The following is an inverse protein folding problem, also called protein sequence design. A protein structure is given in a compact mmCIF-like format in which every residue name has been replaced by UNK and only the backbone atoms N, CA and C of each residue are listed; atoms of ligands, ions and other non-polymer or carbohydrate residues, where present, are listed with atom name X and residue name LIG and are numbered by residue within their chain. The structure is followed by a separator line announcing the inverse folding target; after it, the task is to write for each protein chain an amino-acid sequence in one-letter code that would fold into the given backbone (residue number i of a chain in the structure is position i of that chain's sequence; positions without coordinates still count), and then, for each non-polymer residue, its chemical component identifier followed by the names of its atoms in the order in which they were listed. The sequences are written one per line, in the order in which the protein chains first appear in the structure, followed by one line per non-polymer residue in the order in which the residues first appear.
data_IF_974208402476
#
_entry.id   IF_974208402476
#
_cell.length_a   1.000
_cell.length_b   1.000
_cell.length_c   1.000
_cell.angle_alpha   90.00
_cell.angle_beta   90.00
_cell.angle_gamma   90.00
#
_symmetry.space_group_name_H-M   'P 1'
#
loop_
_entity.id
_entity.type
_entity.pdbx_description
1 polymer ?
#
# COMPACT_ATOMS: atom_id res chain seq x y z
N UNK A 1 -12.14 52.76 -38.02
CA UNK A 1 -11.60 53.68 -37.40
C UNK A 1 -11.22 53.73 -35.87
N UNK A 2 -10.32 53.24 -35.81
CA UNK A 2 -9.16 54.18 -35.35
C UNK A 2 -9.47 54.07 -33.31
N UNK A 3 -8.67 53.41 -32.55
CA UNK A 3 -6.94 53.95 -32.34
C UNK A 3 -6.62 53.00 -31.37
N UNK A 4 -5.24 52.42 -31.57
CA UNK A 4 -4.32 51.79 -30.82
C UNK A 4 -3.79 52.93 -29.79
N UNK A 5 -3.86 52.63 -28.59
CA UNK A 5 -2.79 53.35 -27.62
C UNK A 5 -1.39 52.52 -26.83
N UNK A 6 -0.62 51.87 -27.47
CA UNK A 6 0.50 51.65 -27.16
C UNK A 6 1.60 52.56 -25.56
N UNK A 7 1.51 51.93 -24.52
CA UNK A 7 2.32 52.96 -23.41
C UNK A 7 3.35 51.77 -23.19
N UNK A 8 4.47 52.49 -23.87
CA UNK A 8 5.39 51.82 -23.15
C UNK A 8 6.46 52.88 -22.16
N UNK A 9 6.93 52.13 -21.39
CA UNK A 9 7.84 52.92 -20.20
C UNK A 9 8.06 52.27 -19.34
N UNK A 10 9.17 51.94 -18.79
CA UNK A 10 10.49 51.79 -18.59
C UNK A 10 11.52 51.32 -17.89
N UNK A 11 13.05 50.68 -18.03
CA UNK A 11 13.50 49.98 -17.40
C UNK A 11 14.09 50.70 -16.36
N UNK A 12 14.36 50.59 -14.94
CA UNK A 12 15.35 50.90 -13.74
C UNK A 12 16.23 49.40 -13.68
N UNK A 13 17.19 49.03 -14.57
CA UNK A 13 18.64 48.09 -13.45
C UNK A 13 19.13 49.54 -12.45
N UNK A 14 19.09 48.68 -11.35
CA UNK A 14 20.28 48.73 -10.35
C UNK A 14 20.99 47.59 -10.12
N UNK A 15 22.20 47.45 -10.02
CA UNK A 15 22.93 46.91 -9.92
C UNK A 15 24.06 47.42 -8.08
N UNK A 16 23.74 46.35 -7.36
CA UNK A 16 25.25 46.95 -6.22
C UNK A 16 25.74 45.65 -5.78
N UNK A 17 27.18 45.21 -6.27
CA UNK A 17 27.53 44.18 -5.85
C UNK A 17 28.31 44.47 -4.29
N UNK A 18 28.44 43.53 -3.06
CA UNK A 18 29.96 43.46 -3.03
C UNK A 18 29.69 41.81 -2.18
N UNK A 19 30.54 41.29 -2.07
CA UNK A 19 31.70 40.22 -2.06
C UNK A 19 31.87 41.11 -0.93
N UNK A 20 32.24 39.83 0.15
CA UNK A 20 32.94 39.23 1.46
C UNK A 20 33.20 38.15 1.84
N UNK A 21 34.30 37.46 1.22
CA UNK A 21 35.21 36.05 2.33
C UNK A 21 35.61 36.15 3.41
N UNK A 22 35.33 35.36 4.54
CA UNK A 22 36.33 34.74 5.27
C UNK A 22 36.16 33.37 5.71
N UNK A 23 37.20 32.41 4.84
CA UNK A 23 36.99 31.03 6.02
C UNK A 23 37.52 31.28 6.92
N UNK A 24 37.63 30.05 8.01
CA UNK A 24 39.08 29.98 9.30
C UNK A 24 38.04 28.56 9.41
N UNK A 25 39.30 27.91 8.98
CA UNK A 25 40.18 26.51 9.45
C UNK A 25 40.15 26.21 11.11
N UNK A 26 39.57 25.41 11.39
CA UNK A 26 40.91 24.77 12.58
C UNK A 26 40.29 23.68 12.93
N UNK A 27 41.27 23.16 12.54
CA UNK A 27 41.81 21.59 13.13
C UNK A 27 42.16 21.37 14.23
N UNK A 28 42.21 20.54 15.37
CA UNK A 28 43.51 19.94 16.06
C UNK A 28 42.28 18.84 16.69
N UNK A 29 42.96 17.36 16.76
CA UNK A 29 43.48 16.76 16.79
C UNK A 29 43.71 16.02 18.52
N UNK A 30 43.82 14.82 18.36
CA UNK A 30 43.66 13.50 18.80
C UNK A 30 45.10 14.06 20.40
N UNK A 31 44.50 13.11 21.55
CA UNK A 31 45.34 12.90 22.50
C UNK A 31 45.29 11.47 22.78
N UNK A 32 45.49 10.48 22.58
CA UNK A 32 46.00 9.16 22.91
C UNK A 32 46.66 8.98 24.37
N UNK A 33 46.74 8.08 25.34
CA UNK A 33 47.64 7.42 26.16
C UNK A 33 46.94 7.57 27.47
N UNK A 34 47.23 7.02 28.07
CA UNK A 34 48.15 5.65 28.61
C UNK A 34 47.88 5.20 29.64
N UNK A 35 47.81 3.56 29.83
CA UNK A 35 48.44 3.15 30.88
C UNK A 35 48.69 3.13 32.46
N UNK A 36 48.11 1.99 32.87
CA UNK A 36 49.00 0.87 33.67
C UNK A 36 48.41 1.41 35.12
N UNK A 37 48.56 -0.34 35.93
CA UNK A 37 49.42 -1.06 36.25
C UNK A 37 48.79 -2.49 37.29
N UNK A 38 48.68 -3.54 37.44
CA UNK A 38 49.69 -4.71 37.98
C UNK A 38 48.86 -4.56 39.44
N UNK A 39 48.57 -6.28 39.33
CA UNK A 39 48.35 -6.94 40.75
C UNK A 39 47.72 -8.33 40.22
N UNK A 40 48.28 -9.04 39.93
CA UNK A 40 48.96 -10.12 40.19
C UNK A 40 48.84 -11.05 41.93
N UNK A 41 47.62 -12.52 41.78
CA UNK A 41 48.30 -13.30 42.14
C UNK A 41 47.61 -14.65 42.21
N UNK A 42 47.97 -15.42 41.54
CA UNK A 42 48.40 -16.63 41.72
C UNK A 42 47.63 -17.71 42.78
N UNK A 43 47.23 -18.76 42.36
CA UNK A 43 47.95 -19.86 42.95
C UNK A 43 46.47 -21.07 42.61
N UNK A 44 46.63 -22.13 41.37
CA UNK A 44 46.45 -23.52 41.61
C UNK A 44 47.24 -24.28 42.19
N UNK A 45 47.10 -25.86 42.35
CA UNK A 45 46.49 -26.91 42.22
C UNK A 45 45.80 -27.52 43.69
N UNK A 46 45.02 -28.78 43.48
CA UNK A 46 45.48 -30.08 44.18
C UNK A 46 43.89 -31.14 43.91
N UNK A 47 44.41 -31.89 42.87
CA UNK A 47 44.27 -33.34 42.77
C UNK A 47 43.03 -33.81 43.72
N UNK A 48 42.86 -34.55 42.84
CA UNK A 48 42.50 -36.83 42.96
C UNK A 48 41.38 -36.72 44.38
N UNK A 49 39.96 -37.33 43.94
CA UNK A 49 40.33 -38.72 43.73
C UNK A 49 38.27 -39.18 43.10
N UNK A 50 38.81 -40.70 42.52
CA UNK A 50 37.51 -41.10 41.84
C UNK A 50 37.05 -42.13 42.88
N UNK A 51 35.88 -42.39 42.74
CA UNK A 51 35.08 -43.77 42.74
C UNK A 51 33.90 -43.67 42.46
N UNK A 52 33.49 -44.88 41.64
CA UNK A 52 32.50 -45.58 41.12
C UNK A 52 31.26 -45.29 40.87
N UNK A 53 30.50 -45.48 39.59
CA UNK A 53 29.24 -46.04 39.42
C UNK A 53 28.20 -45.80 40.54
N UNK A 54 27.26 -45.52 39.45
CA UNK A 54 25.82 -45.85 39.36
C UNK A 54 25.06 -45.35 37.94
N UNK A 55 24.77 -46.31 36.85
CA UNK A 55 24.38 -46.01 35.41
C UNK A 55 22.85 -45.40 36.05
N UNK A 56 22.84 -43.97 34.87
CA UNK A 56 21.51 -44.04 34.53
C UNK A 56 21.37 -43.98 33.27
N UNK A 57 20.60 -44.45 32.98
CA UNK A 57 20.20 -44.24 31.68
C UNK A 57 19.01 -43.10 30.92
N UNK A 58 20.23 -42.14 30.30
CA UNK A 58 19.70 -41.42 29.94
C UNK A 58 18.91 -41.69 28.50
N UNK A 59 17.33 -41.84 29.09
CA UNK A 59 16.36 -41.91 28.00
C UNK A 59 16.43 -40.41 27.22
N UNK A 60 16.70 -40.60 26.13
CA UNK A 60 16.51 -39.42 25.18
C UNK A 60 15.06 -38.70 25.28
N UNK A 61 15.18 -37.68 25.73
CA UNK A 61 13.94 -36.62 25.83
C UNK A 61 13.68 -36.81 24.40
N UNK A 62 12.64 -37.34 23.92
CA UNK A 62 12.01 -37.01 22.25
C UNK A 62 11.33 -35.22 22.67
N UNK A 63 11.51 -34.72 21.66
CA UNK A 63 11.45 -33.46 21.42
C UNK A 63 9.84 -33.24 21.83
N UNK A 64 9.49 -32.19 22.94
CA UNK A 64 8.13 -31.33 22.75
C UNK A 64 7.93 -30.72 21.85
N UNK A 65 7.18 -31.51 20.74
CA UNK A 65 6.25 -30.84 19.73
C UNK A 65 5.42 -30.34 20.87
N UNK A 66 5.78 -28.72 21.03
CA UNK A 66 5.00 -27.85 20.87
C UNK A 66 3.57 -27.74 19.59
N UNK A 67 2.63 -28.67 19.92
CA UNK A 67 1.66 -28.76 18.70
C UNK A 67 1.19 -27.24 19.15
N UNK A 68 1.49 -26.37 18.78
CA UNK A 68 0.71 -25.16 18.76
C UNK A 68 0.23 -25.09 17.28
N UNK A 69 -0.91 -26.06 17.24
CA UNK A 69 -2.39 -26.05 16.04
C UNK A 69 -2.87 -24.93 16.28
N UNK A 70 -2.44 -24.02 15.76
CA UNK A 70 -2.46 -22.77 15.56
C UNK A 70 -3.55 -22.70 13.79
N UNK A 71 -4.40 -23.48 13.20
CA UNK A 71 -4.89 -22.86 12.22
C UNK A 71 -4.50 -23.10 11.35
N UNK A 72 -3.57 -24.18 10.86
CA UNK A 72 -3.06 -24.29 9.55
C UNK A 72 -4.15 -24.94 8.51
N UNK A 73 -4.51 -24.38 7.92
CA UNK A 73 -5.69 -24.68 7.33
C UNK A 73 -5.30 -26.32 6.63
N UNK A 74 -6.25 -27.19 6.35
CA UNK A 74 -5.81 -28.19 6.32
C UNK A 74 -5.47 -28.20 4.51
N UNK A 75 -3.72 -28.84 4.50
CA UNK A 75 -3.35 -28.89 3.17
C UNK A 75 -2.28 -27.91 3.26
N UNK A 76 -2.01 -26.90 4.35
CA UNK A 76 -1.23 -25.93 4.26
C UNK A 76 0.56 -26.43 4.30
N UNK A 77 1.62 -25.75 3.70
CA UNK A 77 2.38 -26.10 3.36
C UNK A 77 3.45 -25.52 4.38
N UNK A 78 4.20 -25.41 5.03
CA UNK A 78 5.33 -24.56 5.23
C UNK A 78 6.65 -24.61 4.26
N UNK A 79 6.85 -23.02 4.47
CA UNK A 79 7.79 -23.08 3.32
C UNK A 79 9.33 -22.04 3.60
N UNK A 80 10.28 -22.22 2.83
CA UNK A 80 11.61 -21.70 3.62
C UNK A 80 11.23 -20.16 2.92
N UNK A 81 10.91 -19.73 2.44
CA UNK A 81 10.74 -18.35 2.11
C UNK A 81 9.00 -17.59 1.52
N UNK A 82 8.87 -16.56 1.37
CA UNK A 82 7.39 -15.89 1.02
C UNK A 82 7.14 -16.63 -0.46
N UNK A 83 5.97 -16.73 -0.49
CA UNK A 83 5.82 -17.17 -2.19
C UNK A 83 4.80 -16.13 -2.27
N UNK A 84 4.70 -15.01 -3.10
CA UNK A 84 3.65 -14.18 -3.51
C UNK A 84 3.22 -14.76 -4.50
N UNK A 85 1.21 -14.36 -4.35
CA UNK A 85 0.83 -14.64 -5.19
C UNK A 85 0.18 -13.63 -5.96
N UNK A 86 -0.14 -13.21 -7.08
CA UNK A 86 -1.19 -12.30 -7.88
C UNK A 86 -2.41 -13.02 -7.77
N UNK A 87 -3.54 -11.97 -7.70
CA UNK A 87 -4.40 -12.02 -7.77
C UNK A 87 -5.39 -11.08 -9.33
N UNK A 88 -5.78 -11.80 -9.95
CA UNK A 88 -5.91 -10.97 -11.49
C UNK A 88 -7.41 -10.87 -11.82
N UNK A 89 -8.09 -10.16 -11.75
CA UNK A 89 -9.64 -9.52 -12.24
C UNK A 89 -9.91 -9.30 -13.74
N UNK A 90 -10.48 -9.98 -14.29
CA UNK A 90 -10.84 -10.23 -15.60
C UNK A 90 -12.45 -9.84 -15.47
N UNK A 91 -13.03 -9.96 -17.28
CA UNK A 91 -14.19 -10.12 -17.35
C UNK A 91 -15.09 -10.87 -16.74
N UNK A 92 -14.67 -12.45 -16.44
CA UNK A 92 -15.60 -13.56 -15.78
C UNK A 92 -15.06 -13.98 -14.84
N UNK A 93 -14.59 -13.74 -14.03
CA UNK A 93 -13.61 -13.80 -12.49
C UNK A 93 -12.40 -12.92 -12.55
N UNK A 94 -11.94 -14.13 -11.06
CA UNK A 94 -10.81 -14.21 -10.32
C UNK A 94 -9.82 -15.28 -11.14
N UNK A 95 -8.38 -14.68 -11.73
CA UNK A 95 -7.39 -15.83 -11.73
C UNK A 95 -6.31 -15.61 -10.22
N UNK A 96 -6.04 -16.85 -10.06
CA UNK A 96 -4.80 -16.95 -9.01
C UNK A 96 -3.24 -17.48 -9.72
N UNK A 97 -2.25 -16.70 -9.47
CA UNK A 97 -0.78 -17.07 -9.95
C UNK A 97 -0.07 -16.77 -8.97
N UNK A 98 0.79 -18.00 -9.06
CA UNK A 98 2.23 -17.71 -8.56
C UNK A 98 3.15 -16.79 -8.86
N UNK A 99 3.89 -16.44 -8.67
CA UNK A 99 5.04 -15.21 -8.63
C UNK A 99 6.02 -15.61 -9.71
N UNK A 100 5.84 -16.70 -10.26
CA UNK A 100 6.58 -17.24 -11.65
C UNK A 100 5.27 -17.12 -12.89
N UNK A 101 4.18 -16.02 -12.49
CA UNK A 101 3.29 -16.16 -13.53
C UNK A 101 2.32 -17.58 -13.89
N UNK A 102 3.06 -18.32 -13.08
CA UNK A 102 2.07 -19.90 -13.53
C UNK A 102 0.39 -19.99 -13.10
N UNK A 103 -0.39 -20.22 -13.41
CA UNK A 103 -1.80 -19.73 -13.25
C UNK A 103 -1.48 -21.49 -12.48
N UNK A 104 -2.80 -20.96 -10.83
CA UNK A 104 -2.95 -21.53 -9.88
C UNK A 104 -4.58 -21.91 -9.84
N UNK A 105 -5.36 -21.11 -9.83
CA UNK A 105 -6.90 -20.95 -9.65
C UNK A 105 -7.72 -19.96 -10.53
N UNK A 106 -8.60 -20.23 -10.82
CA UNK A 106 -9.69 -19.56 -11.26
C UNK A 106 -11.05 -19.33 -10.58
N UNK A 107 -11.56 -18.29 -10.53
CA UNK A 107 -12.90 -18.24 -9.52
C UNK A 107 -13.77 -17.42 -10.46
N UNK A 108 -15.07 -17.89 -10.66
CA UNK A 108 -16.14 -17.42 -11.13
C UNK A 108 -16.65 -15.55 -10.74
N UNK A 109 -16.79 -14.64 -10.83
CA UNK A 109 -17.39 -13.72 -10.66
C UNK A 109 -18.79 -12.70 -11.45
N UNK A 110 -19.80 -12.59 -11.03
CA UNK A 110 -21.51 -11.88 -11.37
C UNK A 110 -20.88 -10.91 -12.61
N UNK A 111 -19.85 -9.91 -12.16
CA UNK A 111 -19.27 -8.90 -13.14
C UNK A 111 -17.34 -8.71 -13.04
N UNK A 112 -16.76 -7.95 -14.12
CA UNK A 112 -15.44 -7.73 -13.44
C UNK A 112 -15.37 -7.04 -12.16
N UNK A 113 -14.24 -7.67 -11.33
CA UNK A 113 -14.10 -6.84 -9.80
C UNK A 113 -13.12 -6.10 -10.01
N UNK A 114 -13.03 -4.93 -9.54
CA UNK A 114 -11.78 -4.59 -8.32
C UNK A 114 -11.44 -5.48 -7.02
N UNK A 115 -9.97 -5.20 -7.51
CA UNK A 115 -9.42 -6.28 -6.20
C UNK A 115 -8.45 -5.08 -5.06
N UNK A 116 -8.71 -5.95 -3.85
CA UNK A 116 -7.54 -4.97 -2.92
C UNK A 116 -7.74 -6.20 -2.06
N UNK A 117 -6.20 -5.63 -2.13
CA UNK A 117 -5.49 -6.70 -0.65
C UNK A 117 -5.75 -6.31 0.57
N UNK A 118 -6.48 -7.68 1.61
CA UNK A 118 -7.25 -7.34 2.78
C UNK A 118 -5.56 -6.60 3.70
N UNK A 119 -6.07 -6.41 5.00
CA UNK A 119 -5.03 -6.12 6.29
C UNK A 119 -4.06 -7.39 6.33
N UNK A 120 -4.44 -8.16 6.57
CA UNK A 120 -4.05 -9.43 6.77
C UNK A 120 -2.66 -10.22 5.96
N UNK A 121 -2.67 -9.46 4.56
CA UNK A 121 -2.04 -9.89 3.43
C UNK A 121 -1.66 -11.14 2.55
N UNK A 122 -3.60 -11.50 2.91
CA UNK A 122 -3.37 -13.18 2.36
C UNK A 122 -4.59 -12.87 1.68
N UNK A 123 -5.45 -12.40 2.32
CA UNK A 123 -7.02 -12.19 1.47
C UNK A 123 -7.30 -11.24 0.43
N UNK A 124 -7.90 -11.63 -0.83
CA UNK A 124 -8.23 -10.27 -1.58
C UNK A 124 -10.04 -10.11 -1.45
N UNK A 125 -10.18 -8.81 -1.46
CA UNK A 125 -11.21 -8.62 -1.86
C UNK A 125 -12.28 -7.87 -3.35
N UNK A 126 -12.25 -9.23 -3.80
CA UNK A 126 -13.11 -9.11 -5.26
C UNK A 126 -14.28 -8.09 -5.47
N UNK A 127 -14.79 -6.86 -5.64
CA UNK A 127 -15.28 -5.75 -4.91
C UNK A 127 -16.26 -6.20 -6.62
N UNK A 128 -17.77 -6.22 -6.58
CA UNK A 128 -18.24 -5.86 -8.27
C UNK A 128 -19.84 -4.98 -7.70
N UNK A 129 -19.23 -4.01 -7.88
CA UNK A 129 -19.90 -2.54 -7.25
C UNK A 129 -21.51 -2.95 -8.10
N UNK A 130 -21.58 -3.31 -9.20
CA UNK A 130 -23.09 -2.63 -9.64
C UNK A 130 -24.00 -4.49 -8.94
N UNK A 131 -23.46 -5.44 -9.32
CA UNK A 131 -23.55 -6.52 -8.48
C UNK A 131 -24.11 -6.40 -7.23
N UNK A 132 -23.59 -5.69 -6.28
CA UNK A 132 -23.67 -5.19 -5.31
C UNK A 132 -23.03 -6.42 -4.30
N UNK A 133 -21.71 -7.23 -4.84
CA UNK A 133 -21.38 -8.14 -4.16
C UNK A 133 -19.71 -8.04 -3.87
N UNK A 134 -18.88 -8.28 -2.56
CA UNK A 134 -18.10 -8.45 -2.34
C UNK A 134 -17.85 -10.09 -2.31
N UNK A 135 -17.06 -10.59 -3.01
CA UNK A 135 -16.04 -12.35 -2.26
C UNK A 135 -14.70 -11.83 -1.69
N UNK A 136 -14.35 -12.76 -1.30
CA UNK A 136 -12.84 -12.83 -0.21
C UNK A 136 -12.07 -14.16 -1.29
N UNK A 137 -11.04 -13.99 -2.19
CA UNK A 137 -10.46 -14.70 -2.25
C UNK A 137 -9.14 -14.72 -1.54
N UNK A 138 -8.83 -16.27 -0.83
CA UNK A 138 -7.69 -16.80 -0.36
C UNK A 138 -6.81 -17.06 -1.33
N UNK A 139 -6.15 -16.02 -1.33
CA UNK A 139 -4.58 -16.44 -2.48
C UNK A 139 -3.88 -17.79 -1.58
N UNK A 140 -4.16 -18.54 -0.48
CA UNK A 140 -3.12 -19.32 0.09
C UNK A 140 -1.57 -19.68 0.43
N UNK A 141 -1.86 -18.50 0.25
CA UNK A 141 -0.07 -17.91 0.79
C UNK A 141 -0.18 -16.68 1.66
N UNK A 142 0.74 -17.15 2.95
CA UNK A 142 0.82 -16.06 3.75
C UNK A 142 2.38 -16.28 4.60
N UNK A 143 2.42 -15.18 5.73
CA UNK A 143 3.42 -15.36 6.65
C UNK A 143 2.64 -15.17 7.79
N UNK A 144 3.51 -15.75 9.00
CA UNK A 144 3.42 -15.55 10.07
C UNK A 144 4.25 -15.35 11.16
N UNK A 145 4.15 -14.47 11.78
CA UNK A 145 5.40 -13.89 13.07
C UNK A 145 5.93 -14.95 13.89
N UNK A 146 7.02 -15.64 14.06
CA UNK A 146 7.37 -16.12 15.06
C UNK A 146 8.44 -15.12 15.83
N UNK A 147 8.68 -14.81 16.74
CA UNK A 147 9.72 -14.13 17.03
C UNK A 147 10.31 -13.00 16.81
N UNK A 148 11.23 -13.08 16.19
CA UNK A 148 12.11 -12.51 15.76
C UNK A 148 12.57 -13.02 13.99
N UNK A 149 11.62 -13.66 13.49
CA UNK A 149 11.40 -14.52 11.67
C UNK A 149 10.15 -14.61 11.37
N UNK A 150 9.71 -15.04 10.60
CA UNK A 150 8.61 -15.64 9.58
C UNK A 150 8.61 -16.68 9.36
N UNK A 151 7.58 -17.35 9.57
CA UNK A 151 7.19 -18.85 9.00
C UNK A 151 6.34 -19.09 7.74
N UNK A 152 6.65 -19.13 6.11
CA UNK A 152 5.59 -18.72 5.31
C UNK A 152 4.90 -20.17 5.07
N UNK A 153 3.62 -19.81 4.65
CA UNK A 153 3.08 -20.98 4.09
C UNK A 153 2.24 -20.75 3.00
N UNK A 154 2.13 -21.95 1.97
CA UNK A 154 1.45 -21.89 0.91
C UNK A 154 0.66 -23.58 1.19
N UNK A 155 -0.88 -22.90 0.51
CA UNK A 155 -1.94 -23.55 0.36
C UNK A 155 -2.57 -23.42 -1.49
N UNK A 156 -3.81 -24.50 -1.94
CA UNK A 156 -4.48 -24.24 -2.94
C UNK A 156 -4.75 -23.00 -2.78
N UNK A 157 -4.67 -21.97 -3.59
CA UNK A 157 -6.30 -20.94 -3.06
C UNK A 157 -7.60 -20.94 -3.77
N UNK A 158 -8.26 -20.22 -2.61
CA UNK A 158 -9.67 -20.90 -2.38
C UNK A 158 -10.72 -19.31 -2.57
N UNK A 159 -12.04 -19.33 -2.81
CA UNK A 159 -12.81 -18.47 -2.71
C UNK A 159 -13.78 -18.60 -1.53
N UNK A 160 -14.24 -17.72 -0.88
CA UNK A 160 -15.03 -17.96 0.40
C UNK A 160 -16.49 -18.35 -0.32
N UNK A 161 -17.31 -19.12 0.45
CA UNK A 161 -18.73 -19.89 -0.05
C UNK A 161 -19.86 -18.41 0.63
N UNK A 162 -19.40 -17.80 1.45
CA UNK A 162 -20.16 -16.88 1.52
C UNK A 162 -19.36 -15.09 1.17
N UNK A 163 -19.88 -14.47 0.60
CA UNK A 163 -19.92 -13.13 -0.12
C UNK A 163 -21.08 -11.99 0.96
N UNK A 164 -19.87 -10.74 0.88
CA UNK A 164 -20.86 -9.85 1.63
C UNK A 164 -21.22 -9.38 0.77
N UNK A 165 -22.70 -8.91 1.03
CA UNK A 165 -23.71 -8.41 -0.02
C UNK A 165 -24.11 -7.03 0.67
N UNK A 166 -24.15 -5.91 0.02
CA UNK A 166 -24.94 -4.72 -0.15
C UNK A 166 -24.72 -3.73 -1.24
N UNK A 167 -25.32 -2.52 -1.52
CA UNK A 167 -25.72 -1.43 -2.25
C UNK A 167 -24.59 -1.07 -2.27
N UNK A 168 -23.57 -1.25 -3.36
CA UNK A 168 -22.59 -0.22 -4.21
C UNK A 168 -21.51 0.02 -3.37
N UNK A 169 -20.57 -1.46 -3.02
CA UNK A 169 -19.74 -1.66 -2.27
C UNK A 169 -18.69 -0.73 -3.30
N UNK A 170 -17.95 -0.08 -2.66
CA UNK A 170 -16.90 1.08 -3.61
C UNK A 170 -15.46 0.98 -2.69
N UNK A 171 -15.57 1.39 -1.35
CA UNK A 171 -13.73 1.51 -1.08
C UNK A 171 -13.83 0.29 0.48
N UNK A 172 -12.41 -0.16 -0.17
CA UNK A 172 -11.99 -1.05 0.67
C UNK A 172 -10.62 -0.82 1.26
N UNK A 173 -10.71 -0.79 2.64
CA UNK A 173 -9.18 -0.19 3.35
C UNK A 173 -8.73 -1.25 3.82
N UNK A 174 -7.73 -2.03 3.60
CA UNK A 174 -7.16 -2.94 4.71
C UNK A 174 -5.64 -1.41 5.11
N UNK A 175 -5.76 -1.94 6.65
CA UNK A 175 -4.80 -1.12 7.39
C UNK A 175 -4.18 -2.46 8.28
N UNK A 176 -3.03 -3.27 7.44
CA UNK A 176 -2.19 -4.18 8.50
C UNK A 176 -2.13 -3.85 9.98
N UNK A 177 -1.51 -2.45 10.14
CA UNK A 177 -1.33 -2.03 11.55
C UNK A 177 -2.54 -2.13 12.71
N UNK A 178 -3.38 -1.79 12.27
CA UNK A 178 -4.91 -2.56 12.54
C UNK A 178 -5.22 -3.46 12.65
N UNK A 179 -5.00 -4.47 12.00
CA UNK A 179 -5.18 -5.94 11.80
C UNK A 179 -6.91 -5.76 11.92
N UNK A 180 -7.32 -5.10 10.51
CA UNK A 180 -8.88 -4.38 10.24
C UNK A 180 -8.87 -4.05 8.61
N UNK A 181 -9.45 -4.79 8.15
CA UNK A 181 -10.59 -4.46 6.48
C UNK A 181 -11.73 -3.93 7.03
N UNK A 182 -11.67 -2.53 6.27
CA UNK A 182 -12.97 -2.09 5.94
C UNK A 182 -13.45 -1.92 4.43
N UNK A 183 -15.11 -2.60 4.01
CA UNK A 183 -15.90 -2.34 2.88
C UNK A 183 -17.01 -1.43 3.32
N UNK A 184 -16.82 -0.59 2.57
CA UNK A 184 -17.55 0.57 2.42
C UNK A 184 -18.73 0.50 0.93
N UNK A 185 -19.99 0.76 2.01
CA UNK A 185 -21.36 0.46 1.09
C UNK A 185 -22.18 1.69 0.45
N UNK A 186 -21.92 2.63 -0.17
CA UNK A 186 -22.04 3.78 -0.30
C UNK A 186 -24.06 4.02 -0.46
N UNK A 187 -24.52 3.49 -0.88
CA UNK A 187 -26.26 2.82 -0.71
C UNK A 187 -26.39 3.15 0.52
N UNK A 188 -25.85 2.91 1.60
CA UNK A 188 -26.06 2.78 3.08
C UNK A 188 -25.55 3.71 3.54
N UNK A 189 -24.14 4.35 3.01
CA UNK A 189 -23.36 5.12 4.19
C UNK A 189 -22.23 4.43 5.10
N UNK A 190 -22.34 3.27 5.04
CA UNK A 190 -21.40 2.17 6.35
C UNK A 190 -20.61 1.26 5.71
N UNK A 191 -20.35 1.09 6.15
CA UNK A 191 -18.49 -0.12 6.24
C UNK A 191 -18.96 -1.26 7.45
N UNK A 192 -18.54 -2.07 6.66
CA UNK A 192 -18.44 -3.67 7.25
C UNK A 192 -17.20 -3.58 7.29
N UNK A 193 -16.80 -4.11 9.40
CA UNK A 193 -15.38 -4.83 9.44
C UNK A 193 -15.44 -6.05 9.51
N UNK A 194 -14.54 -5.71 8.76
CA UNK A 194 -13.73 -7.58 8.51
C UNK A 194 -12.53 -7.46 9.80
N UNK A 195 -12.75 -8.36 10.31
CA UNK A 195 -11.18 -8.34 11.10
C UNK A 195 -10.48 -9.47 11.28
N UNK A 196 -9.45 -9.92 11.51
CA UNK A 196 -8.91 -11.46 11.30
C UNK A 196 -9.63 -12.62 11.51
N UNK A 197 -10.10 -12.45 12.60
CA UNK A 197 -11.06 -13.81 12.73
C UNK A 197 -12.19 -14.37 12.07
N UNK A 198 -12.81 -12.98 11.23
CA UNK A 198 -13.54 -12.87 10.06
C UNK A 198 -13.19 -13.92 9.06
N UNK A 199 -11.50 -13.89 8.70
CA UNK A 199 -10.88 -14.58 8.07
C UNK A 199 -10.40 -15.82 8.09
N UNK A 200 -10.44 -16.11 9.16
CA UNK A 200 -9.84 -17.46 9.98
C UNK A 200 -11.23 -18.37 9.89
N UNK A 201 -12.04 -17.89 10.01
CA UNK A 201 -13.33 -18.73 10.52
C UNK A 201 -14.32 -18.65 9.00
N UNK A 202 -13.60 -17.90 8.17
CA UNK A 202 -14.71 -17.69 6.79
C UNK A 202 -16.10 -17.06 6.85
N UNK A 203 -16.60 -16.72 7.90
CA UNK A 203 -17.65 -16.24 8.35
C UNK A 203 -17.97 -14.61 8.06
N UNK A 204 -18.64 -14.54 6.96
CA UNK A 204 -18.90 -12.76 6.89
C UNK A 204 -20.52 -12.19 7.25
N UNK A 205 -21.23 -12.82 8.10
CA UNK A 205 -22.01 -12.68 8.60
C UNK A 205 -22.22 -12.09 9.90
N UNK A 206 -23.29 -11.36 10.47
CA UNK A 206 -23.05 -10.47 11.47
C UNK A 206 -21.85 -9.71 11.89
N UNK A 207 -21.28 -9.26 11.15
CA UNK A 207 -19.89 -8.39 11.15
C UNK A 207 -20.88 -7.14 11.39
N UNK A 208 -19.88 -6.23 12.59
CA UNK A 208 -20.22 -5.28 13.00
C UNK A 208 -20.18 -4.18 11.52
N UNK A 209 -20.72 -3.06 12.01
CA UNK A 209 -20.60 -1.70 11.21
C UNK A 209 -20.28 -0.29 11.39
N UNK A 210 -19.82 0.36 10.96
CA UNK A 210 -19.84 1.73 11.54
C UNK A 210 -20.66 2.45 9.94
N UNK A 211 -21.59 3.75 10.82
CA UNK A 211 -22.35 3.98 9.89
C UNK A 211 -21.89 5.14 9.65
N UNK A 212 -22.29 6.37 8.65
CA UNK A 212 -22.28 7.66 8.36
C UNK A 212 -23.22 8.38 8.77
N UNK A 213 -23.72 9.72 9.03
CA UNK A 213 -24.95 10.40 8.85
C UNK A 213 -25.90 10.32 7.73
N UNK A 214 -25.76 9.11 6.31
CA UNK A 214 -26.53 9.19 5.03
C UNK A 214 -25.59 8.32 4.19
N UNK A 215 -26.26 7.71 3.05
CA UNK A 215 -25.55 7.48 1.68
C UNK A 215 -24.63 8.52 1.38
N UNK A 216 -23.59 7.73 0.79
CA UNK A 216 -22.32 8.90 0.39
C UNK A 216 -21.45 8.08 -0.45
N UNK A 217 -20.38 8.84 -1.21
CA UNK A 217 -19.45 8.12 -1.81
C UNK A 217 -18.40 8.65 -0.88
N UNK A 218 -18.06 7.42 0.36
CA UNK A 218 -17.26 7.85 1.39
C UNK A 218 -16.52 6.31 1.66
N UNK A 219 -15.61 6.67 2.83
CA UNK A 219 -15.23 5.53 3.46
C UNK A 219 -14.90 5.71 4.50
N UNK A 220 -14.42 4.58 5.44
CA UNK A 220 -14.07 4.16 7.03
C UNK A 220 -12.49 3.67 6.96
N UNK A 221 -11.69 4.42 7.33
CA UNK A 221 -10.01 4.52 7.81
C UNK A 221 -9.84 3.81 8.75
N UNK A 222 -8.93 2.26 9.44
CA UNK A 222 -9.54 2.13 10.52
C UNK A 222 -7.50 2.61 10.47
N UNK A 223 -7.43 3.00 12.21
CA UNK A 223 -5.91 3.39 12.25
C UNK A 223 -5.44 2.23 13.18
N UNK A 224 -4.28 2.15 13.37
CA UNK A 224 -3.50 1.40 14.32
C UNK A 224 -3.62 1.29 15.74
N UNK A 225 -3.95 2.87 15.91
CA UNK A 225 -4.24 2.56 17.64
C UNK A 225 -6.46 2.74 17.86
N UNK A 226 -6.56 1.50 17.13
CA UNK A 226 -7.87 1.42 16.85
C UNK A 226 -9.00 2.44 16.58
N UNK A 227 -8.81 3.66 16.43
CA UNK A 227 -9.42 4.87 16.36
C UNK A 227 -9.56 4.71 14.42
N UNK A 228 -10.96 5.48 14.09
CA UNK A 228 -11.19 5.09 12.59
C UNK A 228 -11.90 6.67 12.06
N UNK A 229 -11.13 6.95 11.03
CA UNK A 229 -11.61 7.93 10.63
C UNK A 229 -12.41 7.87 9.56
N UNK A 230 -13.71 8.19 9.65
CA UNK A 230 -14.96 8.50 9.45
C UNK A 230 -15.46 9.25 8.25
N UNK A 231 -15.60 9.12 6.67
CA UNK A 231 -16.41 10.47 6.21
C UNK A 231 -17.69 10.96 6.25
N UNK A 232 -18.66 11.81 6.21
CA UNK A 232 -19.33 12.37 6.43
C UNK A 232 -19.67 12.78 5.79
N UNK A 233 -21.46 13.00 4.69
CA UNK A 233 -21.76 13.18 3.60
C UNK A 233 -21.91 14.57 3.10
N UNK A 234 -21.18 15.42 2.29
CA UNK A 234 -20.92 16.39 2.28
C UNK A 234 -22.43 17.57 1.74
N UNK A 235 -23.03 18.68 2.52
CA UNK A 235 -24.27 19.63 1.93
C UNK A 235 -24.96 19.65 0.37
N UNK A 236 -23.89 19.47 -0.29
CA UNK A 236 -23.82 19.51 -1.92
C UNK A 236 -24.08 18.14 -2.68
N UNK A 237 -23.90 16.97 -2.23
CA UNK A 237 -24.02 15.52 -3.01
C UNK A 237 -23.70 14.52 -2.41
N UNK A 238 -23.56 13.60 -3.11
CA UNK A 238 -22.68 12.13 -2.80
C UNK A 238 -21.19 12.04 -2.07
N UNK A 239 -20.58 13.33 -2.51
CA UNK A 239 -18.94 13.32 -1.94
C UNK A 239 -18.61 13.82 -0.45
N UNK A 240 -18.10 13.34 0.25
CA UNK A 240 -17.66 14.39 1.62
C UNK A 240 -16.97 15.16 1.72
N UNK A 241 -17.38 15.57 2.35
CA UNK A 241 -17.22 17.32 3.05
C UNK A 241 -16.09 17.18 4.34
N UNK A 242 -16.81 16.15 5.29
CA UNK A 242 -16.02 16.21 6.49
C UNK A 242 -15.24 14.83 6.92
N UNK A 243 -14.44 14.91 7.68
CA UNK A 243 -13.84 13.42 8.20
C UNK A 243 -13.84 13.01 9.45
N UNK A 244 -14.37 12.49 10.35
CA UNK A 244 -14.83 12.13 11.62
C UNK A 244 -13.80 11.10 12.39
N UNK A 245 -12.50 11.40 13.26
CA UNK A 245 -11.65 10.95 13.93
C UNK A 245 -12.72 10.72 15.26
N UNK A 246 -13.00 9.33 15.27
CA UNK A 246 -14.21 8.25 16.13
C UNK A 246 -12.97 7.15 16.81
N UNK A 247 -13.75 7.12 18.03
CA UNK A 247 -12.74 5.68 19.01
C UNK A 247 -13.72 4.31 18.64
N UNK A 248 -12.76 3.81 19.04
CA UNK A 248 -13.81 2.72 18.35
C UNK A 248 -15.35 1.86 18.96
N UNK A 249 -15.35 3.05 20.31
CA UNK A 249 -16.87 3.02 20.55
C UNK A 249 -17.65 3.98 19.77
N UNK A 250 -17.49 4.61 19.15
CA UNK A 250 -18.03 5.50 18.32
C UNK A 250 -17.93 7.31 18.52
N UNK A 251 -17.22 7.54 19.79
CA UNK A 251 -17.74 8.60 20.21
C UNK A 251 -16.22 9.55 19.42
N UNK A 252 -16.68 10.45 18.63
CA UNK A 252 -15.96 11.91 18.33
C UNK A 252 -15.14 12.46 18.99
N UNK A 253 -13.46 12.39 18.42
CA UNK A 253 -12.83 12.72 19.11
C UNK A 253 -12.40 14.29 18.48
N UNK A 254 -12.42 13.94 17.28
CA UNK A 254 -12.68 15.66 15.95
C UNK A 254 -12.84 15.48 14.94
N UNK A 255 -12.69 16.73 14.47
CA UNK A 255 -13.27 16.45 12.69
C UNK A 255 -12.86 17.45 12.08
N UNK A 256 -12.09 16.90 10.86
CA UNK A 256 -11.53 17.71 10.15
C UNK A 256 -12.20 18.06 8.82
N UNK A 257 -12.11 19.18 8.10
CA UNK A 257 -12.98 19.22 6.64
C UNK A 257 -11.90 19.00 5.67
N UNK A 258 -12.32 18.37 4.30
CA UNK A 258 -12.04 17.82 3.45
C UNK A 258 -12.64 18.22 2.01
N UNK A 259 -13.06 19.28 1.75
CA UNK A 259 -13.83 19.44 0.68
C UNK A 259 -14.26 18.69 -0.33
N UNK A 260 -15.01 18.15 -0.97
CA UNK A 260 -15.38 17.33 -2.08
C UNK A 260 -14.15 16.14 -2.10
N UNK A 261 -13.96 15.78 -1.23
CA UNK A 261 -12.80 14.85 -0.53
C UNK A 261 -12.77 13.18 -1.89
N UNK A 262 -11.92 13.31 -2.79
CA UNK A 262 -11.73 11.54 -3.50
C UNK A 262 -10.50 11.17 -3.30
N UNK A 263 -10.12 9.82 -3.13
CA UNK A 263 -8.92 9.43 -2.93
C UNK A 263 -8.72 9.71 -1.47
N UNK A 264 -8.10 8.39 -0.94
CA UNK A 264 -7.21 8.20 0.10
C UNK A 264 -6.43 7.06 0.47
N UNK A 265 -5.41 7.22 0.69
CA UNK A 265 -4.35 6.10 1.22
C UNK A 265 -4.23 5.87 3.31
N UNK A 266 -3.64 4.84 3.83
CA UNK A 266 -3.43 4.71 5.01
C UNK A 266 -2.54 3.45 5.26
N UNK A 267 -1.45 3.76 6.07
CA UNK A 267 -0.23 3.49 6.90
C UNK A 267 -0.04 3.69 7.94
N UNK A 268 -0.44 2.59 9.20
CA UNK A 268 -0.61 2.69 10.22
C UNK A 268 -1.42 3.92 11.29
N UNK A 269 -0.88 4.74 11.82
CA UNK A 269 -1.55 6.11 12.45
C UNK A 269 -1.55 7.28 11.73
N UNK A 270 -1.57 7.08 10.17
CA UNK A 270 -1.42 8.04 9.09
C UNK A 270 -2.09 7.56 7.93
N UNK A 271 -3.09 8.63 7.97
CA UNK A 271 -3.91 8.63 6.54
C UNK A 271 -4.21 10.19 6.13
N UNK A 272 -4.05 10.21 4.28
CA UNK A 272 -4.10 10.99 3.34
C UNK A 272 -5.23 11.11 2.65
N UNK A 273 -5.94 12.59 2.37
CA UNK A 273 -6.83 12.32 1.50
C UNK A 273 -6.76 13.51 0.82
N UNK A 274 -7.16 13.43 -0.94
CA UNK A 274 -7.37 14.35 -1.79
C UNK A 274 -8.67 15.28 -1.43
N UNK A 275 -8.94 16.44 -1.48
CA UNK A 275 -9.50 17.39 -1.04
C UNK A 275 -9.53 18.09 -2.22
N UNK A 276 -10.55 19.40 -2.86
CA UNK A 276 -10.10 20.14 -3.83
C UNK A 276 -9.43 21.29 -4.48
N UNK A 277 -8.83 21.79 -3.11
CA UNK A 277 -7.74 22.72 -2.73
C UNK A 277 -6.88 22.39 -2.48
N UNK A 278 -6.43 21.10 -1.75
CA UNK A 278 -5.41 20.25 -0.80
C UNK A 278 -5.44 18.91 -0.66
N UNK A 279 -4.32 18.55 -0.39
CA UNK A 279 -4.12 16.92 0.72
C UNK A 279 -4.25 17.40 2.27
N UNK A 280 -5.40 16.87 2.38
CA UNK A 280 -5.59 16.68 4.24
C UNK A 280 -4.56 15.52 4.52
N UNK A 281 -3.31 15.66 5.03
CA UNK A 281 -2.55 14.80 5.58
C UNK A 281 -3.11 14.33 7.41
N UNK A 282 -3.81 13.54 7.61
CA UNK A 282 -3.81 13.14 10.01
C UNK A 282 -2.71 12.32 9.93
N UNK A 283 -1.90 12.59 10.93
CA UNK A 283 -1.01 11.45 11.68
C UNK A 283 -1.47 11.56 13.46
N UNK A 284 -1.19 10.57 13.92
CA UNK A 284 -1.53 10.35 14.59
C UNK A 284 -2.96 11.31 15.91
N UNK A 285 -4.04 11.43 14.68
CA UNK A 285 -4.99 12.18 15.13
C UNK A 285 -5.29 13.95 14.66
N UNK A 286 -3.68 13.84 14.35
CA UNK A 286 -3.01 15.38 13.88
C UNK A 286 -3.13 16.20 12.42
N UNK A 287 -3.84 16.85 12.12
CA UNK A 287 -3.92 16.81 10.51
C UNK A 287 -3.02 18.34 10.19
N UNK A 288 -2.78 17.85 8.78
CA UNK A 288 -1.99 18.87 8.12
C UNK A 288 -2.25 19.16 6.69
N UNK A 289 -2.81 20.04 6.13
CA UNK A 289 -3.26 20.82 4.91
C UNK A 289 -2.22 21.16 4.07
N UNK A 290 -1.65 20.80 3.05
CA UNK A 290 -0.92 20.59 2.18
C UNK A 290 -1.81 21.14 0.63
N UNK A 291 -1.40 22.33 0.72
CA UNK A 291 -2.01 23.37 -0.65
C UNK A 291 -2.03 23.09 -1.70
N UNK A 292 -2.70 23.04 -2.73
CA UNK A 292 -2.86 22.97 -3.80
C UNK A 292 -1.12 23.38 -4.67
N UNK A 293 -0.59 22.81 -5.53
CA UNK A 293 0.32 23.49 -5.76
C UNK A 293 0.47 24.27 -6.96
N UNK A 294 -0.60 24.75 -7.53
CA UNK A 294 -0.39 25.23 -8.37
C UNK A 294 -2.80 25.93 -8.74
N UNK A 295 -3.13 26.97 -8.98
CA UNK A 295 -4.16 27.05 -9.38
C UNK A 295 -5.49 26.43 -10.19
N UNK A 296 -4.15 26.07 -10.79
CA UNK A 296 -5.46 24.89 -12.29
C UNK A 296 -7.03 24.26 -11.94
N UNK A 297 -6.79 24.14 -10.61
CA UNK A 297 -8.29 23.77 -9.99
C UNK A 297 -7.99 21.86 -10.35
N UNK A 298 -7.09 21.50 -10.42
CA UNK A 298 -6.82 19.97 -10.43
C UNK A 298 -7.50 19.59 -9.12
N UNK A 299 -7.58 18.05 -8.55
CA UNK A 299 -7.48 17.84 -7.51
C UNK A 299 -6.39 16.19 -7.22
N UNK A 300 -6.26 15.90 -6.45
CA UNK A 300 -5.72 14.94 -6.40
C UNK A 300 -6.92 13.50 -6.29
N UNK A 301 -6.83 13.06 -7.11
CA UNK A 301 -8.20 11.97 -7.51
C UNK A 301 -8.11 10.59 -6.85
N UNK A 302 -6.36 10.21 -5.97
CA UNK A 302 -6.02 8.99 -5.87
C UNK A 302 -4.87 9.20 -5.25
N UNK A 303 -4.24 8.30 -4.33
CA UNK A 303 -2.86 8.61 -3.71
C UNK A 303 -2.57 6.92 -3.31
N UNK A 304 -1.12 7.21 -2.96
CA UNK A 304 -0.57 5.95 -2.31
C UNK A 304 0.47 6.56 -1.59
N UNK A 305 1.26 5.63 -0.46
CA UNK A 305 2.47 6.31 0.14
C UNK A 305 3.48 5.04 0.50
N UNK A 306 4.34 5.69 0.64
CA UNK A 306 5.62 4.65 1.46
C UNK A 306 5.62 3.95 2.56
N UNK A 307 5.95 3.21 3.11
CA UNK A 307 5.76 1.92 4.04
C UNK A 307 5.62 2.55 5.26
N UNK A 308 6.31 4.32 5.37
CA UNK A 308 6.38 5.04 6.67
C UNK A 308 5.46 5.90 6.92
N UNK A 309 4.42 6.53 5.87
CA UNK A 309 3.71 7.10 6.03
C UNK A 309 4.06 8.52 5.91
N UNK A 310 5.23 8.68 5.31
CA UNK A 310 6.21 10.42 5.45
C UNK A 310 6.50 10.70 3.61
N UNK A 311 6.09 9.99 2.58
CA UNK A 311 5.84 10.76 1.38
C UNK A 311 4.57 9.82 0.65
N UNK A 312 4.00 10.58 -0.68
CA UNK A 312 3.16 10.46 -1.18
C UNK A 312 3.07 10.63 -2.65
N UNK A 313 2.37 9.89 -3.41
CA UNK A 313 2.18 10.17 -4.57
C UNK A 313 1.03 10.51 -5.36
N UNK A 314 0.59 11.05 -5.62
CA UNK A 314 -0.67 11.47 -6.18
C UNK A 314 -1.00 11.77 -7.97
N UNK A 315 -2.13 11.61 -8.43
CA UNK A 315 -2.53 12.12 -9.68
C UNK A 315 -2.54 13.98 -9.80
N UNK A 316 -2.47 14.71 -10.69
CA UNK A 316 -1.97 15.70 -10.71
C UNK A 316 -2.73 15.81 -12.34
N UNK A 317 -3.75 16.00 -12.41
CA UNK A 317 -4.64 16.27 -14.24
C UNK A 317 -4.40 15.08 -14.62
N UNK A 318 -4.13 15.01 -16.02
CA UNK A 318 -4.03 13.95 -17.11
C UNK A 318 -2.33 13.06 -17.40
N UNK A 319 -1.23 14.46 -16.95
CA UNK A 319 -0.12 13.97 -17.79
C UNK A 319 0.83 14.37 -16.15
N UNK A 320 0.57 14.86 -15.44
CA UNK A 320 1.02 15.24 -14.25
C UNK A 320 0.83 14.40 -13.09
N UNK A 321 1.77 14.46 -12.34
CA UNK A 321 1.55 13.82 -10.52
C UNK A 321 2.27 14.80 -9.92
N UNK A 322 1.75 14.57 -8.14
CA UNK A 322 2.26 15.33 -7.41
C UNK A 322 3.27 14.43 -6.59
N UNK A 323 4.11 14.59 -6.16
CA UNK A 323 4.95 13.84 -5.13
C UNK A 323 4.66 14.91 -3.68
N UNK A 324 4.29 14.58 -2.59
CA UNK A 324 4.20 15.28 -1.01
C UNK A 324 5.39 14.39 -0.48
N UNK A 325 6.52 14.58 0.13
CA UNK A 325 7.49 14.74 0.77
C UNK A 325 7.80 16.06 1.79
N UNK A 326 8.18 15.74 2.86
CA UNK A 326 8.34 16.88 3.82
C UNK A 326 7.33 17.22 4.12
N UNK A 327 5.63 17.09 4.04
CA UNK A 327 5.15 18.22 3.98
C UNK A 327 5.09 19.25 3.00
N UNK A 328 5.70 19.21 1.79
CA UNK A 328 5.79 19.81 0.67
C UNK A 328 5.71 18.85 -0.57
N UNK A 329 4.77 19.79 -1.40
CA UNK A 329 3.72 19.35 -2.88
C UNK A 329 5.01 19.78 -4.07
N UNK A 330 5.13 18.91 -4.77
CA UNK A 330 6.31 18.64 -6.36
C UNK A 330 5.37 18.66 -7.48
N UNK A 331 5.05 19.31 -8.49
CA UNK A 331 3.99 18.30 -9.79
C UNK A 331 5.05 17.99 -10.97
N UNK A 332 5.19 16.88 -10.84
CA UNK A 332 5.99 16.48 -12.01
C UNK A 332 5.18 16.14 -13.40
N UNK A 333 5.55 17.13 -14.60
CA UNK A 333 4.57 16.34 -15.65
C UNK A 333 5.49 15.81 -16.29
N UNK A 334 4.63 14.07 -16.41
CA UNK A 334 5.52 13.13 -17.20
C UNK A 334 5.39 13.45 -18.71
N UNK A 335 4.45 14.26 -19.38
CA UNK A 335 4.36 14.49 -20.96
C UNK A 335 3.59 13.17 -21.55
N UNK A 336 3.05 12.17 -20.52
CA UNK A 336 1.82 11.20 -21.45
C UNK A 336 0.59 10.70 -20.21
N UNK A 337 -0.36 10.70 -20.74
CA UNK A 337 -1.03 10.05 -19.87
C UNK A 337 -0.80 8.92 -18.52
N UNK A 338 -1.30 8.23 -17.76
CA UNK A 338 -1.05 7.24 -16.99
C UNK A 338 -1.97 6.94 -16.35
N UNK A 339 -1.84 5.41 -15.80
CA UNK A 339 -2.83 4.63 -15.65
C UNK A 339 -2.78 4.64 -13.64
N UNK A 340 -3.04 3.59 -12.68
CA UNK A 340 -2.52 3.46 -11.18
C UNK A 340 -1.36 3.96 -10.87
N UNK A 341 -0.73 3.91 -9.92
CA UNK A 341 0.38 4.02 -9.26
C UNK A 341 0.57 3.23 -8.33
N UNK A 342 1.89 3.17 -7.81
CA UNK A 342 1.96 2.31 -6.87
C UNK A 342 3.55 2.58 -6.09
N UNK A 343 3.37 2.18 -4.63
CA UNK A 343 4.65 2.36 -4.06
C UNK A 343 5.56 1.51 -4.16
N UNK A 344 7.15 1.43 -3.76
CA UNK A 344 8.34 0.74 -4.14
C UNK A 344 8.66 0.53 -2.63
N UNK A 345 9.89 -0.05 -2.49
CA UNK A 345 10.97 -0.03 -1.51
C UNK A 345 11.92 1.35 -1.51
N UNK A 346 12.29 1.71 -0.53
CA UNK A 346 13.32 3.06 -0.37
C UNK A 346 12.70 4.29 -0.91
N UNK A 347 11.31 4.72 -0.48
CA UNK A 347 10.36 5.79 -0.60
C UNK A 347 10.39 5.94 -1.94
N UNK A 348 10.28 4.88 -3.05
CA UNK A 348 10.37 5.19 -4.27
C UNK A 348 8.91 5.09 -4.71
N UNK A 349 8.20 5.07 -5.98
CA UNK A 349 6.94 5.42 -6.47
C UNK A 349 6.89 4.92 -8.02
N UNK A 350 6.15 3.79 -8.09
CA UNK A 350 6.02 3.72 -10.06
C UNK A 350 4.63 4.32 -10.70
N UNK A 351 4.36 4.41 -11.39
CA UNK A 351 3.29 4.56 -12.57
C UNK A 351 3.21 3.96 -13.96
N UNK A 352 2.69 3.70 -14.72
CA UNK A 352 2.43 3.03 -16.27
C UNK A 352 2.14 4.33 -16.81
N UNK A 353 2.41 4.36 -17.94
CA UNK A 353 2.21 5.80 -18.66
C UNK A 353 1.93 5.26 -20.28
N UNK A 354 0.52 5.70 -20.92
CA UNK A 354 0.20 5.29 -22.28
C UNK A 354 1.17 4.71 -23.25
N UNK A 355 2.15 5.33 -23.41
CA UNK A 355 3.45 4.53 -23.91
C UNK A 355 3.65 3.48 -23.77
N UNK A 356 3.55 2.80 -22.74
CA UNK A 356 3.41 1.17 -22.23
C UNK A 356 5.41 1.18 -21.42
N UNK A 357 5.36 2.67 -20.86
CA UNK A 357 6.23 2.77 -20.33
C UNK A 357 6.63 2.56 -18.40
N UNK A 358 6.65 2.05 -18.01
CA UNK A 358 6.86 1.75 -16.54
C UNK A 358 7.99 3.07 -15.67
N UNK A 359 7.18 3.79 -15.56
CA UNK A 359 8.31 5.07 -14.45
C UNK A 359 8.28 4.63 -13.68
N UNK A 360 9.74 5.18 -12.80
CA UNK A 360 10.05 4.59 -11.06
C UNK A 360 10.64 6.30 -11.02
N UNK A 361 9.90 6.62 -9.98
CA UNK A 361 10.74 8.14 -9.57
C UNK A 361 10.87 8.46 -7.94
N UNK A 362 12.07 8.76 -7.33
CA UNK A 362 12.64 8.92 -5.62
C UNK A 362 10.91 9.84 -5.23
N UNK A 363 11.28 9.88 -4.07
CA UNK A 363 9.96 10.61 -2.98
C UNK A 363 10.03 12.04 -3.64
N UNK A 364 10.95 12.35 -4.27
CA UNK A 364 10.34 14.07 -4.77
C UNK A 364 10.26 14.42 -6.14
N UNK A 365 9.91 13.44 -6.85
CA UNK A 365 9.52 13.30 -8.10
C UNK A 365 10.30 13.22 -9.56
N UNK A 366 11.82 13.06 -8.42
CA UNK A 366 12.80 12.80 -9.97
C UNK A 366 12.76 11.23 -10.52
N UNK A 367 12.77 11.22 -11.59
CA UNK A 367 12.76 9.88 -12.98
C UNK A 367 13.81 9.64 -12.35
N UNK A 368 13.84 8.04 -12.25
CA UNK A 368 15.07 6.91 -11.59
C UNK A 368 15.44 6.05 -12.99
N UNK A 369 14.11 5.45 -13.37
CA UNK A 369 14.32 4.23 -14.35
C UNK A 369 12.95 4.50 -15.32
N UNK A 370 13.04 4.21 -16.50
CA UNK A 370 11.93 4.04 -17.46
C UNK A 370 11.94 2.80 -18.03
N UNK A 371 11.28 1.99 -18.17
CA UNK A 371 11.13 0.48 -18.46
C UNK A 371 9.89 0.02 -19.47
N UNK A 372 10.41 -0.34 -20.82
CA UNK A 372 9.30 -0.41 -21.62
C UNK A 372 8.51 -2.16 -21.44
N UNK A 373 6.89 -1.94 -20.86
CA UNK A 373 6.35 -3.23 -20.51
C UNK A 373 5.17 -4.03 -21.26
N UNK A 374 4.46 -3.05 -22.00
CA UNK A 374 3.32 -3.22 -22.60
C UNK A 374 3.67 -2.43 -23.89
N UNK A 375 2.47 -2.51 -24.97
CA UNK A 375 2.20 -2.02 -26.06
C UNK A 375 1.56 -0.23 -25.50
N UNK A 376 1.53 0.27 -26.49
CA UNK A 376 0.84 1.73 -26.01
C UNK A 376 -0.69 1.49 -26.56
N UNK A 377 -1.28 2.31 -25.23
CA UNK A 377 -2.54 1.91 -25.25
C UNK A 377 -3.10 3.87 -24.64
N UNK A 378 -4.43 3.70 -25.24
CA UNK A 378 -4.90 5.37 -24.98
C UNK A 378 -5.86 4.88 -23.59
N UNK A 379 -6.22 5.99 -22.43
CA UNK A 379 -6.59 6.42 -21.58
C UNK A 379 -8.55 6.58 -21.90
N UNK A 380 -9.38 5.78 -21.69
CA UNK A 380 -10.42 5.81 -21.92
C UNK A 380 -11.18 6.44 -21.30
N UNK A 381 -12.36 7.13 -21.40
CA UNK A 381 -12.64 8.38 -20.44
C UNK A 381 -13.69 7.27 -19.43
N UNK A 382 -13.66 7.85 -17.86
CA UNK A 382 -14.90 6.98 -16.76
C UNK A 382 -14.40 6.17 -16.25
N UNK A 383 -14.85 6.13 -15.15
CA UNK A 383 -13.92 5.04 -14.22
C UNK A 383 -14.44 3.46 -14.55
N UNK A 384 -15.24 2.98 -14.80
CA UNK A 384 -14.99 1.49 -15.80
C UNK A 384 -14.64 1.37 -16.59
N UNK A 385 -13.43 2.02 -17.16
CA UNK A 385 -12.81 1.69 -18.03
C UNK A 385 -11.62 0.57 -17.93
N UNK A 386 -11.69 -0.04 -19.49
CA UNK A 386 -10.76 -1.29 -19.06
C UNK A 386 -9.42 -0.65 -19.09
N UNK A 387 -8.35 -0.22 -18.64
CA UNK A 387 -6.78 -0.37 -18.30
C UNK A 387 -6.01 -1.42 -17.65
N UNK A 388 -4.55 -1.02 -17.85
CA UNK A 388 -4.02 -1.82 -17.45
C UNK A 388 -3.89 -1.56 -15.83
N UNK A 389 -3.77 -2.72 -14.66
CA UNK A 389 -3.65 -2.75 -13.43
C UNK A 389 -2.36 -2.53 -12.86
N UNK A 390 -1.70 -2.15 -11.74
CA UNK A 390 -0.35 -2.02 -11.42
C UNK A 390 -0.59 -2.43 -9.93
N UNK A 391 0.33 -3.70 -9.22
CA UNK A 391 0.56 -4.10 -8.20
C UNK A 391 2.00 -4.28 -7.94
N UNK A 392 2.82 -3.91 -6.60
CA UNK A 392 3.87 -3.67 -5.77
C UNK A 392 4.20 -5.01 -4.97
N UNK A 393 5.12 -5.19 -5.09
CA UNK A 393 6.00 -6.11 -4.14
C UNK A 393 7.10 -6.48 -3.40
N UNK A 394 7.76 -7.22 -2.64
CA UNK A 394 9.03 -7.69 -2.97
C UNK A 394 9.02 -9.23 -2.91
N UNK A 395 9.85 -9.65 -3.97
CA UNK A 395 10.42 -10.94 -4.01
C UNK A 395 11.50 -11.02 -3.93
N UNK A 396 12.11 -12.13 -2.56
CA UNK A 396 13.59 -12.40 -2.81
C UNK A 396 14.19 -10.98 -2.33
N UNK A 397 13.59 -10.17 -1.49
CA UNK A 397 14.35 -8.47 -1.61
C UNK A 397 14.45 -8.31 -2.67
N UNK A 398 14.05 -8.59 -3.93
CA UNK A 398 13.95 -7.43 -5.53
C UNK A 398 12.36 -6.94 -5.18
N UNK A 399 12.72 -5.79 -5.18
CA UNK A 399 11.12 -4.96 -5.59
C UNK A 399 10.59 -5.76 -7.21
N UNK A 400 9.80 -5.85 -7.08
CA UNK A 400 8.57 -5.71 -8.43
C UNK A 400 7.38 -5.32 -8.70
N UNK A 401 7.29 -4.57 -9.19
CA UNK A 401 5.87 -4.74 -10.07
C UNK A 401 5.34 -5.22 -11.17
N UNK A 402 3.98 -6.16 -11.05
CA UNK A 402 2.97 -6.78 -12.12
C UNK A 402 2.66 -5.71 -12.36
N UNK A 403 2.22 -5.89 -14.01
CA UNK A 403 1.06 -5.36 -14.71
C UNK A 403 0.15 -5.86 -15.52
N UNK A 404 -1.15 -5.67 -15.73
CA UNK A 404 -1.67 -6.37 -16.29
C UNK A 404 -1.77 -5.32 -17.86
N UNK A 405 -2.09 -6.21 -19.16
CA UNK A 405 -2.14 -5.94 -20.72
C UNK A 405 -3.48 -6.38 -20.81
N UNK A 406 -4.65 -5.12 -20.88
CA UNK A 406 -5.99 -5.74 -20.64
C UNK A 406 -5.77 -6.49 -22.68
N UNK A 407 -5.58 -5.58 -23.38
CA UNK A 407 -5.23 -5.88 -24.79
C UNK A 407 -4.74 -7.16 -25.17
N UNK A 408 -3.99 -7.54 -25.05
CA UNK A 408 -2.85 -8.76 -24.92
C UNK A 408 -3.22 -9.54 -24.38
N UNK A 409 -4.70 -9.92 -23.48
CA UNK A 409 -4.50 -10.47 -22.42
C UNK A 409 -3.32 -11.44 -21.52
N UNK A 410 -2.56 -10.50 -21.24
CA UNK A 410 -1.00 -10.54 -20.58
C UNK A 410 -1.11 -10.08 -18.98
N UNK A 411 -0.19 -10.51 -18.48
CA UNK A 411 0.24 -10.31 -16.98
C UNK A 411 1.76 -10.08 -17.34
N UNK A 412 2.57 -9.19 -16.56
CA UNK A 412 3.52 -8.96 -16.79
C UNK A 412 4.57 -8.70 -15.35
N UNK A 413 5.61 -8.98 -15.22
CA UNK A 413 6.40 -9.32 -13.86
C UNK A 413 7.58 -8.43 -14.36
N UNK A 414 7.80 -7.65 -13.30
CA UNK A 414 8.88 -5.79 -14.18
C UNK A 414 10.18 -6.52 -12.68
N UNK A 415 11.12 -6.64 -12.57
CA UNK A 415 11.53 -6.41 -12.04
C UNK A 415 12.86 -5.35 -12.18
N UNK A 416 12.62 -4.35 -10.94
CA UNK A 416 12.78 -2.79 -10.73
C UNK A 416 13.89 -3.00 -10.88
N UNK A 417 15.38 -3.49 -10.51
CA UNK A 417 16.66 -4.07 -10.14
C UNK A 417 16.85 -3.81 -11.60
N UNK A 418 16.36 -4.79 -12.09
CA UNK A 418 17.44 -5.15 -13.92
C UNK A 418 16.47 -4.73 -14.74
N UNK A 419 15.30 -4.19 -15.03
CA UNK A 419 14.80 -3.80 -15.50
C UNK A 419 14.04 -5.13 -16.24
N UNK A 420 14.23 -6.47 -16.09
CA UNK A 420 13.84 -7.75 -16.85
C UNK A 420 12.52 -7.31 -17.02
N UNK A 421 11.40 -7.56 -18.08
CA UNK A 421 10.26 -8.03 -18.40
C UNK A 421 10.16 -9.60 -18.36
N UNK A 422 9.03 -9.80 -17.71
CA UNK A 422 8.46 -11.57 -17.89
C UNK A 422 7.23 -11.54 -18.23
N UNK A 423 6.45 -12.08 -19.06
CA UNK A 423 5.54 -12.21 -19.10
C UNK A 423 4.63 -13.62 -19.35
N UNK A 424 3.13 -13.48 -19.14
CA UNK A 424 2.33 -14.76 -19.52
C UNK A 424 0.53 -14.60 -19.62
N UNK A 425 0.24 -15.38 -20.74
CA UNK A 425 -1.23 -15.15 -20.78
C UNK A 425 -2.01 -15.24 -20.06
N UNK A 426 -3.03 -14.64 -19.65
CA UNK A 426 -4.27 -14.96 -18.74
C UNK A 426 -5.26 -14.91 -19.85
N UNK A 427 -6.89 -15.88 -19.12
CA UNK A 427 -7.32 -16.25 -19.71
C UNK A 427 -8.58 -15.27 -19.42
N UNK A 428 -9.21 -14.05 -20.40
CA UNK A 428 -9.47 -13.11 -20.35
C UNK A 428 -9.11 -11.96 -20.61
N UNK A 429 -9.42 -10.76 -20.27
CA UNK A 429 -9.36 -9.24 -20.54
C UNK A 429 -8.69 -9.08 -18.88
N UNK A 430 -7.17 -8.97 -18.29
CA UNK A 430 -6.61 -8.41 -17.48
C UNK A 430 -7.11 -7.10 -16.82
N UNK A 431 -7.68 -6.56 -15.82
CA UNK A 431 -7.80 -5.20 -15.84
C UNK A 431 -7.25 -4.73 -14.01
N UNK A 432 -7.62 -5.75 -13.29
CA UNK A 432 -7.40 -5.78 -11.80
C UNK A 432 -6.17 -6.50 -11.56
N UNK A 433 -5.25 -6.23 -10.77
CA UNK A 433 -4.18 -6.96 -9.87
C UNK A 433 -4.06 -6.34 -8.35
N UNK A 434 -3.77 -7.49 -7.48
CA UNK A 434 -3.62 -7.32 -6.20
C UNK A 434 -2.41 -8.36 -6.13
N UNK A 435 -1.53 -8.04 -5.18
CA UNK A 435 -0.18 -8.99 -4.50
C UNK A 435 -0.65 -9.28 -2.53
N UNK A 436 -0.74 -10.69 -2.73
CA UNK A 436 -0.59 -11.18 -1.46
C UNK A 436 0.66 -11.73 -1.12
N UNK A 437 1.46 -11.77 -0.04
CA UNK A 437 2.18 -12.05 1.33
C UNK A 437 3.49 -11.46 -0.02
N UNK A 438 3.55 -10.36 -0.06
CA UNK A 438 5.07 -9.83 -0.44
C UNK A 438 5.80 -9.75 1.35
N UNK A 439 7.13 -10.00 0.52
CA UNK A 439 7.68 -9.55 2.28
C UNK A 439 7.24 -7.67 2.43
N UNK A 440 6.71 -7.77 3.47
CA UNK A 440 6.25 -6.31 4.10
C UNK A 440 7.78 -5.48 4.52
#
# INVERSE_FOLDING_TARGET
MITILIIVLGMRISKSYKLLTTAAIASLALAACGSSTEGSTTSAPSTRSATTEAGHDHEAETGHEHDHDNGADAGAKETTEAHPRLVVGTETGVSVLDHKLAMLATFPTEQRPTLTTAADGRHVLAVQNKAGVVNVVDSGSWAQVHGDHFHYYAAAPAIFDEALKGGKPVHVVGNAAADLTTVFFDATGAATLLTHEAFETKELHGLKTVGTKGPQHGVVIPLANKDMLVTQPGDKGAMPDTIELQSADGTVKDTFNCNDMHGEVVVGNTAAYGCVDSVLIIRDGKATTIPAPDASGERVGGLVTNANGTAFLGDWGDTSLVFINNDKATVVDIGVSYTNRVALPKDQFAVLGTDGDLRTFDANGKELQKIHVTNAWTKPAGHSAVMPGLASGVLSSTPMVWVTEPDANKVHAVDIFTGKVTSADVAGQPVSIAVTNGEG
#
